data_IF_401650161996
#
_entry.id   IF_401650161996
#
_cell.length_a   1.000
_cell.length_b   1.000
_cell.length_c   1.000
_cell.angle_alpha   90.00
_cell.angle_beta   90.00
_cell.angle_gamma   90.00
#
_symmetry.space_group_name_H-M   'P 1'
#
loop_
_entity.id
_entity.type
_entity.pdbx_description
1 polymer ?
#
# COMPACT_ATOMS: atom_id res chain seq x y z
N UNK A 1 5.54 15.39 9.04
CA UNK A 1 6.21 13.54 9.24
C UNK A 1 6.56 13.10 7.83
N UNK A 2 7.37 13.66 7.25
CA UNK A 2 7.25 12.57 6.33
C UNK A 2 8.02 11.45 5.79
N UNK A 3 8.70 11.38 7.04
CA UNK A 3 9.53 10.23 8.00
C UNK A 3 8.44 8.96 7.13
N UNK A 4 7.39 9.03 7.78
CA UNK A 4 6.45 7.70 7.53
C UNK A 4 6.34 7.05 6.20
N UNK A 5 6.20 8.15 5.02
CA UNK A 5 6.89 7.18 3.53
C UNK A 5 8.25 7.21 3.66
N UNK A 6 9.39 7.73 4.49
CA UNK A 6 10.44 7.12 4.32
C UNK A 6 11.10 5.98 4.57
N UNK A 7 10.44 5.42 6.11
CA UNK A 7 10.58 4.43 6.76
C UNK A 7 9.93 2.77 5.52
N UNK A 8 9.10 3.09 4.59
CA UNK A 8 8.92 1.88 3.56
C UNK A 8 10.52 1.86 2.45
N UNK A 9 10.62 0.82 2.28
CA UNK A 9 11.62 0.18 1.51
C UNK A 9 11.58 0.26 0.08
N UNK A 10 10.41 1.27 0.27
CA UNK A 10 10.67 1.36 -1.35
C UNK A 10 10.61 2.58 -1.92
N UNK A 11 11.19 2.92 -2.96
CA UNK A 11 11.46 4.41 -3.85
C UNK A 11 10.75 4.45 -5.32
N UNK A 12 11.32 5.72 -5.69
CA UNK A 12 10.61 5.88 -7.03
C UNK A 12 11.36 5.09 -7.88
N UNK A 13 11.00 4.33 -9.20
CA UNK A 13 9.53 4.41 -9.95
C UNK A 13 8.39 3.60 -8.85
N UNK A 14 9.32 2.96 -7.84
CA UNK A 14 7.83 2.21 -6.87
C UNK A 14 7.58 2.18 -5.59
N UNK A 15 7.33 3.61 -5.63
CA UNK A 15 6.36 4.26 -4.57
C UNK A 15 5.29 4.34 -4.73
N UNK A 16 3.60 4.29 -4.57
CA UNK A 16 2.71 4.67 -4.78
C UNK A 16 1.96 5.27 -3.71
N UNK A 17 2.69 5.78 -2.45
CA UNK A 17 2.16 6.83 -1.57
C UNK A 17 2.78 8.20 -1.40
N UNK A 18 1.48 8.72 -2.16
CA UNK A 18 2.42 10.32 -2.09
C UNK A 18 1.90 10.76 -0.56
N UNK A 19 1.32 10.32 0.09
CA UNK A 19 0.52 11.58 1.56
C UNK A 19 -0.27 10.18 2.31
N UNK A 20 0.72 10.46 3.44
CA UNK A 20 0.02 10.26 4.70
C UNK A 20 -0.55 11.13 5.51
N UNK A 21 -2.34 10.52 5.62
CA UNK A 21 -3.22 11.38 6.13
C UNK A 21 -3.05 11.17 7.52
N UNK A 22 -3.24 9.64 7.79
CA UNK A 22 -2.92 9.45 9.47
C UNK A 22 -2.30 8.00 9.24
N UNK A 23 -1.77 7.52 10.71
CA UNK A 23 -0.98 6.53 10.66
C UNK A 23 -0.78 6.08 11.80
N UNK A 24 -1.51 4.99 12.65
CA UNK A 24 -1.08 4.50 13.75
C UNK A 24 -0.94 2.53 13.27
N UNK A 25 -0.53 1.94 14.49
CA UNK A 25 -0.54 0.59 14.20
C UNK A 25 -1.64 -0.26 14.08
N UNK A 26 -3.05 0.50 13.82
CA UNK A 26 -3.91 -0.32 13.59
C UNK A 26 -4.79 0.07 12.75
N UNK A 27 -4.61 1.13 12.29
CA UNK A 27 -4.73 1.75 10.59
C UNK A 27 -4.09 2.85 10.01
N UNK A 28 -3.96 2.50 8.41
CA UNK A 28 -3.27 3.96 8.15
C UNK A 28 -3.89 4.20 6.86
N UNK A 29 -4.22 5.27 6.84
CA UNK A 29 -5.16 6.25 5.52
C UNK A 29 -3.91 6.95 4.57
N UNK A 30 -3.67 6.38 3.73
CA UNK A 30 -2.75 7.23 2.69
C UNK A 30 -3.38 7.25 1.43
N UNK A 31 -2.81 8.81 0.62
CA UNK A 31 -3.06 8.83 -0.57
C UNK A 31 -2.29 8.82 -1.69
N UNK A 32 -2.75 8.16 -2.78
CA UNK A 32 -1.79 8.30 -4.25
C UNK A 32 -2.32 8.90 -5.08
N UNK A 33 -1.47 9.77 -5.57
CA UNK A 33 -2.49 10.89 -6.77
C UNK A 33 -1.48 10.63 -7.98
N UNK A 34 -2.52 9.69 -9.13
CA UNK A 34 -2.02 9.74 -10.43
C UNK A 34 -2.32 10.65 -11.93
N UNK A 35 -1.48 11.31 -12.07
CA UNK A 35 -1.89 12.25 -12.72
C UNK A 35 -1.71 11.92 -14.47
N UNK A 36 -1.37 10.68 -14.94
CA UNK A 36 -1.67 10.45 -16.08
C UNK A 36 -0.34 10.87 -17.31
N UNK A 37 0.25 11.00 -16.47
CA UNK A 37 1.86 11.02 -17.41
C UNK A 37 2.96 9.78 -16.97
N UNK A 38 2.55 8.99 -15.65
CA UNK A 38 3.39 7.96 -15.46
C UNK A 38 3.58 6.69 -16.33
N UNK A 39 4.56 6.28 -16.47
CA UNK A 39 5.46 5.55 -17.97
C UNK A 39 4.72 4.51 -18.03
N UNK A 40 3.91 3.97 -16.91
CA UNK A 40 3.20 2.36 -17.26
C UNK A 40 1.72 2.78 -17.56
N UNK A 41 1.25 3.80 -17.50
CA UNK A 41 0.48 3.87 -18.49
C UNK A 41 0.53 4.12 -19.70
N UNK A 42 1.60 4.13 -20.39
CA UNK A 42 1.51 4.26 -21.70
C UNK A 42 1.48 3.36 -22.49
N UNK A 43 1.49 1.57 -21.66
CA UNK A 43 0.95 0.51 -22.05
C UNK A 43 -0.59 -0.15 -21.55
N UNK A 44 -0.73 1.01 -20.63
CA UNK A 44 -2.21 0.37 -19.70
C UNK A 44 -2.97 1.25 -20.03
N UNK A 45 -3.85 1.18 -21.10
CA UNK A 45 -3.90 1.13 -22.46
C UNK A 45 -3.42 2.10 -23.40
N UNK A 46 -3.02 1.66 -24.32
CA UNK A 46 -2.24 3.29 -24.76
C UNK A 46 -3.55 4.25 -25.25
N UNK A 47 -3.75 5.47 -25.59
CA UNK A 47 -4.83 6.35 -26.11
C UNK A 47 -5.96 5.91 -24.71
N UNK A 48 -5.82 5.15 -23.75
CA UNK A 48 -6.72 4.76 -23.02
C UNK A 48 -6.66 4.40 -21.64
N UNK A 49 -5.64 5.47 -21.03
CA UNK A 49 -5.03 4.88 -19.85
C UNK A 49 -5.88 4.19 -18.97
N UNK A 50 -5.52 3.53 -17.84
CA UNK A 50 -6.26 3.27 -16.74
C UNK A 50 -5.56 2.44 -15.52
N UNK A 51 -5.74 3.00 -14.70
CA UNK A 51 -4.70 2.94 -13.48
C UNK A 51 -4.61 1.05 -13.32
N UNK A 52 -3.29 0.32 -13.34
CA UNK A 52 -3.63 -1.27 -13.38
C UNK A 52 -3.98 -1.91 -11.57
N UNK A 53 -4.60 -2.62 -11.66
CA UNK A 53 -4.80 -3.00 -10.57
C UNK A 53 -4.46 -3.87 -9.72
N UNK A 54 -2.87 -4.75 -10.31
CA UNK A 54 -1.80 -4.80 -10.06
C UNK A 54 -1.11 -3.91 -8.71
N UNK A 55 -1.01 -2.14 -8.99
CA UNK A 55 -0.49 -1.13 -8.64
C UNK A 55 -1.37 -0.89 -7.71
N UNK A 56 -2.57 -0.67 -8.12
CA UNK A 56 -3.27 -0.23 -6.49
C UNK A 56 -3.13 -1.96 -5.41
N UNK A 57 -3.43 -2.74 -5.76
CA UNK A 57 -2.86 -3.82 -4.78
C UNK A 57 -1.41 -3.30 -4.16
N UNK A 58 -0.67 -3.10 -4.80
CA UNK A 58 0.85 -2.61 -4.53
C UNK A 58 0.61 -1.56 -3.61
N UNK A 59 -0.18 -0.28 -3.87
CA UNK A 59 -0.11 0.82 -3.01
C UNK A 59 -0.99 0.50 -1.84
N UNK A 60 -2.32 -0.39 -2.04
CA UNK A 60 -2.86 -0.94 -0.54
C UNK A 60 -1.47 -1.42 0.91
N UNK A 61 -0.91 -2.53 -0.39
CA UNK A 61 0.27 -3.13 0.55
C UNK A 61 0.96 -2.21 1.34
N UNK A 62 1.65 -1.16 0.34
CA UNK A 62 2.28 -0.22 0.84
C UNK A 62 1.70 0.78 2.34
N UNK A 63 0.64 1.18 1.62
CA UNK A 63 -0.17 1.76 2.97
C UNK A 63 -0.13 1.20 4.37
N UNK A 64 -0.41 -0.31 4.73
CA UNK A 64 -0.25 -1.52 5.01
C UNK A 64 1.01 -1.27 6.06
N UNK A 65 1.86 -1.01 5.15
CA UNK A 65 3.53 -1.50 5.72
C UNK A 65 4.06 0.28 6.44
N UNK A 66 2.82 0.92 6.42
CA UNK A 66 3.09 2.26 6.72
C UNK A 66 2.40 1.86 8.23
N UNK A 67 1.78 1.36 8.21
CA UNK A 67 0.77 1.05 9.37
C UNK A 67 1.77 0.24 10.46
N UNK A 68 2.55 -1.06 9.98
CA UNK A 68 3.21 -1.26 10.47
C UNK A 68 4.49 -0.40 11.40
N UNK A 69 5.40 -0.13 10.52
CA UNK A 69 6.15 1.27 10.97
C UNK A 69 5.67 1.94 11.66
N UNK A 70 4.54 2.31 11.76
CA UNK A 70 4.06 2.98 12.79
C UNK A 70 3.87 2.82 14.25
N UNK A 71 3.89 0.77 14.33
CA UNK A 71 4.04 0.29 15.59
C UNK A 71 5.42 0.16 16.01
N UNK A 72 5.09 0.76 17.46
CA UNK A 72 6.78 0.72 18.08
C UNK A 72 7.19 -0.87 18.39
N UNK A 73 6.22 -1.67 18.57
CA UNK A 73 6.63 -3.23 17.54
C UNK A 73 7.64 -3.56 16.80
N UNK A 74 7.74 -2.77 16.08
CA UNK A 74 8.35 -2.87 14.74
C UNK A 74 9.37 -1.70 14.33
N UNK A 75 9.69 -0.85 15.22
CA UNK A 75 9.85 -0.31 14.83
C UNK A 75 11.84 -0.05 14.31
N UNK A 76 11.99 -1.65 13.92
CA UNK A 76 13.66 -1.99 13.98
C UNK A 76 13.24 -2.97 12.64
N UNK A 77 11.77 -3.01 12.50
CA UNK A 77 11.68 -4.09 10.80
C UNK A 77 12.14 -3.54 9.74
N UNK A 78 12.78 -4.42 8.70
CA UNK A 78 13.51 -3.90 7.95
C UNK A 78 12.33 -3.86 6.51
N UNK A 79 10.93 -3.87 6.91
CA UNK A 79 9.60 -3.90 6.41
C UNK A 79 9.14 -4.50 5.71
N UNK A 80 7.83 -4.83 4.92
CA UNK A 80 7.31 -6.00 4.56
C UNK A 80 7.14 -6.65 3.67
N UNK A 81 6.80 -7.98 3.07
CA UNK A 81 6.71 -8.61 1.91
C UNK A 81 4.96 -9.00 1.79
N UNK A 82 4.83 -8.70 0.28
CA UNK A 82 3.40 -8.87 0.13
C UNK A 82 3.93 -10.46 -0.07
N UNK A 83 3.17 -11.15 0.61
CA UNK A 83 3.08 -12.98 0.26
C UNK A 83 1.25 -13.12 0.45
N UNK A 84 0.42 -12.45 0.16
CA UNK A 84 -1.10 -12.72 -0.17
C UNK A 84 -1.89 -11.40 -0.22
N UNK A 85 -2.40 -11.41 -1.60
CA UNK A 85 -3.78 -11.03 -2.04
C UNK A 85 -4.74 -11.55 -2.54
N UNK A 86 -6.04 -10.94 -1.69
CA UNK A 86 -7.32 -11.24 -2.35
C UNK A 86 -8.17 -10.04 -2.46
N UNK A 87 -7.83 -9.40 -3.93
CA UNK A 87 -8.39 -7.55 -3.73
C UNK A 87 -9.54 -7.52 -4.83
N UNK A 88 -10.63 -7.44 -4.78
CA UNK A 88 -11.54 -7.01 -5.50
C UNK A 88 -11.95 -5.74 -6.59
N UNK A 89 -11.55 -5.54 -7.68
CA UNK A 89 -11.79 -4.67 -8.47
C UNK A 89 -13.39 -4.42 -8.74
N UNK A 90 -13.84 -3.56 -8.26
CA UNK A 90 -15.09 -2.58 -8.41
C UNK A 90 -15.31 -2.16 -9.72
N UNK A 91 -14.44 -1.04 -9.94
CA UNK A 91 -14.31 0.21 -10.89
C UNK A 91 -13.08 0.32 -11.66
N UNK A 92 -13.18 0.78 -12.53
CA UNK A 92 -11.83 1.78 -12.98
C UNK A 92 -11.59 2.29 -12.79
N UNK A 93 -10.06 2.59 -12.81
CA UNK A 93 -9.46 4.10 -12.06
C UNK A 93 -8.94 4.79 -13.73
N UNK A 94 -9.11 5.68 -14.29
CA UNK A 94 -9.19 6.33 -14.95
C UNK A 94 -7.91 8.11 -14.47
N UNK A 95 -7.18 8.05 -15.12
CA UNK A 95 -6.06 9.25 -14.54
C UNK A 95 -6.86 10.68 -14.97
N UNK A 96 -6.72 11.76 -14.60
CA UNK A 96 -6.23 11.47 -13.44
C UNK A 96 -7.01 11.16 -12.06
N UNK A 97 -6.50 10.86 -11.13
CA UNK A 97 -7.45 10.74 -10.16
C UNK A 97 -6.44 10.60 -8.17
N UNK A 98 -7.24 10.84 -7.62
CA UNK A 98 -6.37 10.38 -6.45
C UNK A 98 -7.13 9.43 -5.77
N UNK A 99 -6.11 8.26 -5.41
CA UNK A 99 -6.61 7.37 -4.55
C UNK A 99 -6.51 7.18 -2.97
N UNK A 100 -7.29 6.98 -2.39
CA UNK A 100 -7.20 7.12 -1.33
C UNK A 100 -7.29 5.68 -0.74
N UNK A 101 -6.13 5.23 -0.06
CA UNK A 101 -5.79 3.80 0.51
C UNK A 101 -5.74 3.59 1.73
N UNK A 102 -6.84 2.86 2.56
CA UNK A 102 -7.07 2.57 3.74
C UNK A 102 -6.66 1.08 4.32
N UNK A 103 -5.86 1.10 5.05
CA UNK A 103 -5.22 -0.50 5.54
C UNK A 103 -5.85 -0.52 6.76
N UNK A 104 -6.47 -1.70 7.68
CA UNK A 104 -6.62 -2.16 8.99
C UNK A 104 -6.21 -3.36 9.43
N UNK A 105 -5.32 -3.53 10.09
CA UNK A 105 -4.91 -4.05 11.01
C UNK A 105 -5.85 -5.47 11.43
N UNK A 106 -5.80 -6.53 11.10
CA UNK A 106 -6.84 -7.98 11.42
C UNK A 106 -5.48 -8.71 12.65
N UNK A 107 -5.21 -8.60 12.83
CA UNK A 107 -4.34 -9.54 13.39
C UNK A 107 -3.23 -10.35 12.96
N UNK A 108 -2.81 -11.41 12.84
CA UNK A 108 -1.57 -11.98 12.48
C UNK A 108 -1.41 -13.52 13.00
N UNK A 109 -0.44 -14.35 12.75
CA UNK A 109 0.47 -14.83 13.46
C UNK A 109 1.99 -15.20 13.06
N UNK A 110 3.00 -15.09 14.18
CA UNK A 110 4.12 -14.45 14.42
C UNK A 110 4.53 -13.58 13.11
N UNK A 111 5.56 -13.93 12.41
CA UNK A 111 6.19 -12.44 11.63
C UNK A 111 4.55 -12.01 10.10
N UNK A 112 3.55 -13.13 10.28
CA UNK A 112 2.24 -12.29 9.34
C UNK A 112 1.83 -11.41 9.64
N UNK A 113 1.08 -10.41 9.15
CA UNK A 113 -0.13 -9.58 9.39
C UNK A 113 -0.70 -9.44 8.63
N UNK A 114 -2.25 -9.68 8.93
CA UNK A 114 -3.35 -9.21 8.10
C UNK A 114 -3.83 -8.21 8.03
N UNK A 115 -4.21 -7.71 6.37
CA UNK A 115 -5.07 -6.61 6.71
C UNK A 115 -6.39 -6.15 6.00
N UNK A 116 -7.38 -5.96 6.26
CA UNK A 116 -8.65 -5.45 5.43
C UNK A 116 -7.93 -4.17 4.98
N UNK A 117 -8.22 -3.89 3.58
CA UNK A 117 -8.09 -2.89 2.39
C UNK A 117 -9.06 -2.39 1.76
N UNK A 118 -8.79 -1.24 1.58
CA UNK A 118 -9.95 -0.48 0.61
C UNK A 118 -8.96 0.86 -0.13
N UNK A 119 -9.67 0.84 -1.59
CA UNK A 119 -9.08 1.89 -2.20
C UNK A 119 -9.88 2.68 -2.57
N UNK A 120 -10.34 4.11 -2.36
CA UNK A 120 -11.54 4.81 -3.16
C UNK A 120 -11.43 6.05 -3.78
N UNK A 121 -11.80 6.25 -4.71
CA UNK A 121 -11.77 7.60 -5.49
C UNK A 121 -13.27 8.23 -5.10
N UNK A 122 -13.12 9.75 -4.94
CA UNK A 122 -14.10 10.34 -4.92
C UNK A 122 -15.43 9.34 -3.97
N UNK A 123 -14.83 8.92 -3.11
CA UNK A 123 -15.41 8.31 -2.01
C UNK A 123 -16.45 7.20 -2.38
N UNK A 124 -15.77 7.16 -3.81
CA UNK A 124 -16.49 5.29 -4.35
C UNK A 124 -15.60 4.05 -4.04
N UNK A 125 -16.02 3.08 -3.20
CA UNK A 125 -14.89 2.00 -3.46
C UNK A 125 -14.48 1.48 -4.95
N UNK A 126 -12.98 1.39 -5.09
CA UNK A 126 -12.54 0.95 -6.55
C UNK A 126 -12.03 -0.50 -6.43
N UNK A 127 -11.57 -0.64 -5.17
CA UNK A 127 -10.88 -2.01 -4.57
C UNK A 127 -11.00 -1.91 -3.13
N UNK A 128 -11.46 -3.72 -2.86
CA UNK A 128 -11.52 -3.70 -1.75
C UNK A 128 -10.87 -5.41 -1.06
N UNK A 129 -10.51 -5.74 -0.01
CA UNK A 129 -10.00 -7.16 -0.04
C UNK A 129 -9.13 -7.18 1.27
N UNK A 130 -8.01 -8.30 1.13
CA UNK A 130 -6.92 -8.48 2.20
C UNK A 130 -5.77 -8.50 1.59
N UNK A 131 -4.89 -8.40 2.41
CA UNK A 131 -3.61 -8.58 1.85
C UNK A 131 -3.19 -9.26 3.49
N UNK A 132 -1.74 -9.80 2.60
CA UNK A 132 -0.81 -10.37 4.20
C UNK A 132 0.49 -9.77 3.96
N UNK A 133 1.02 -9.10 4.87
CA UNK A 133 2.50 -9.18 4.90
C UNK A 133 3.30 -10.08 5.62
N UNK A 134 4.64 -10.22 5.17
CA UNK A 134 5.90 -11.17 6.14
C UNK A 134 6.67 -9.83 6.58
N UNK A 135 6.57 -9.93 7.91
CA UNK A 135 7.46 -8.74 8.52
C UNK A 135 8.60 -9.38 9.36
N UNK A 136 9.59 -8.69 8.67
CA UNK A 136 11.20 -9.10 8.94
C UNK A 136 11.81 -7.96 9.91
N UNK A 137 12.14 -8.48 11.18
CA UNK A 137 12.48 -7.46 11.58
C UNK A 137 14.13 -7.61 11.65
N UNK A 138 14.80 -6.57 12.40
CA UNK A 138 16.42 -6.90 11.51
C UNK A 138 16.96 -8.06 12.52
N UNK A 139 16.79 -8.68 13.39
CA UNK A 139 17.16 -9.77 14.00
C UNK A 139 17.44 -10.94 13.29
N UNK A 140 16.06 -10.90 12.60
CA UNK A 140 15.74 -12.02 11.38
C UNK A 140 16.98 -11.95 10.55
N UNK A 141 17.50 -10.71 10.16
CA UNK A 141 18.78 -10.64 9.50
C UNK A 141 19.70 -10.87 9.83
N UNK A 142 19.96 -10.61 11.36
CA UNK A 142 21.55 -11.53 12.08
C UNK A 142 21.43 -12.68 11.95
N UNK A 143 20.49 -13.16 12.21
CA UNK A 143 20.75 -14.58 12.14
C UNK A 143 20.69 -15.51 11.04
N UNK A 144 20.82 -14.84 9.79
CA UNK A 144 21.28 -15.41 8.53
C UNK A 144 23.02 -15.41 8.25
#
# INVERSE_FOLDING_TARGET
MGSRIERLPHRAPFLFVDEVVSADASVAHCAWNVGGREEFLKGHFPGRPLVPGVLITEALAQAAGIAVAADPAHANAAGGMLVHADVRFRRPVAPPARIELHASAEGGLGALHRFAVEARVDGAVVAEGRIVLAIQGSDNAAQE
#
